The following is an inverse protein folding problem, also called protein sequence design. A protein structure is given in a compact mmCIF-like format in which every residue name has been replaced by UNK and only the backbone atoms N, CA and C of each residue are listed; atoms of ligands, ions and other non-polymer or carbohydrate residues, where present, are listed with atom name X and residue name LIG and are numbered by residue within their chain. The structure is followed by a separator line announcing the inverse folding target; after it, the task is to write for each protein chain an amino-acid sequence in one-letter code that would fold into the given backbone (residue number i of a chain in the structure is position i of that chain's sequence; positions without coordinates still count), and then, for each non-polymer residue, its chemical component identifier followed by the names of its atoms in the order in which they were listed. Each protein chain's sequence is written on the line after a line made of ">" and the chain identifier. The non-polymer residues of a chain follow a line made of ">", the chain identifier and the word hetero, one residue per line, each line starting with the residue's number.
data_IF_282296394676
#
_entry.id   IF_282296394676
#
_cell.length_a   1.000
_cell.length_b   1.000
_cell.length_c   1.000
_cell.angle_alpha   90.00
_cell.angle_beta   90.00
_cell.angle_gamma   90.00
#
_symmetry.space_group_name_H-M   'P 1'
#
loop_
_entity.id
_entity.type
_entity.pdbx_description
1 polymer ?
#
# COMPACT_ATOMS: atom_id res chain seq x y z
N UNK A 1 2.06 24.67 14.01
CA UNK A 1 2.54 23.38 12.85
C UNK A 1 4.27 23.56 13.89
N UNK A 2 4.51 22.11 14.71
CA UNK A 2 5.53 21.50 14.38
C UNK A 2 5.92 20.31 13.68
N UNK A 3 7.06 20.15 12.91
CA UNK A 3 7.49 18.89 11.96
C UNK A 3 7.57 17.90 13.05
N UNK A 4 7.77 18.19 14.25
CA UNK A 4 7.61 17.13 15.47
C UNK A 4 6.27 15.93 15.48
N UNK A 5 4.83 16.98 15.18
CA UNK A 5 3.87 16.26 15.62
C UNK A 5 3.61 15.33 14.12
N UNK A 6 4.12 16.10 12.84
CA UNK A 6 3.56 15.26 11.99
C UNK A 6 4.72 13.89 11.95
N UNK A 7 5.77 14.12 11.94
CA UNK A 7 6.80 13.10 11.87
C UNK A 7 6.01 11.64 13.11
N UNK A 8 5.57 11.76 13.95
CA UNK A 8 4.77 11.34 14.87
C UNK A 8 3.49 10.48 14.67
N UNK A 9 2.77 11.52 14.18
CA UNK A 9 1.40 10.63 13.42
C UNK A 9 2.60 9.52 11.99
N UNK A 10 3.21 9.93 11.87
CA UNK A 10 3.79 9.41 10.35
C UNK A 10 4.15 8.27 10.71
N UNK A 11 4.90 7.71 11.90
CA UNK A 11 5.47 6.77 12.09
C UNK A 11 4.38 5.65 12.98
N UNK A 12 3.38 5.94 13.54
CA UNK A 12 2.51 5.53 14.05
C UNK A 12 1.49 4.89 13.05
N UNK A 13 1.28 6.06 12.06
CA UNK A 13 0.43 5.35 10.62
C UNK A 13 1.37 4.07 9.88
N UNK A 14 2.70 4.21 9.38
CA UNK A 14 3.50 3.31 8.83
C UNK A 14 3.76 2.11 9.69
N UNK A 15 3.79 1.99 11.25
CA UNK A 15 3.37 1.03 11.95
C UNK A 15 2.26 -0.04 11.61
N UNK A 16 1.33 1.10 11.99
CA UNK A 16 -0.35 0.59 11.72
C UNK A 16 -0.25 -0.21 10.68
N UNK A 17 0.46 0.30 9.61
CA UNK A 17 0.03 -0.13 7.76
C UNK A 17 0.80 -2.06 8.20
N UNK A 18 1.88 -1.96 9.00
CA UNK A 18 2.72 -2.95 9.14
C UNK A 18 1.92 -4.24 10.08
N UNK A 19 1.30 -3.67 10.76
CA UNK A 19 0.52 -4.53 11.44
C UNK A 19 -0.64 -5.44 11.38
N UNK A 20 -1.38 -4.39 11.03
CA UNK A 20 -2.64 -4.86 10.08
C UNK A 20 -3.00 -6.05 9.10
N UNK A 21 -3.82 -7.27 9.12
CA UNK A 21 -3.29 -8.61 8.40
C UNK A 21 -4.05 -8.16 7.13
N UNK A 22 -4.59 -6.81 6.34
CA UNK A 22 -5.17 -6.51 4.96
C UNK A 22 -3.75 -6.11 4.06
N UNK A 23 -2.78 -5.88 4.48
CA UNK A 23 -1.80 -5.43 3.92
C UNK A 23 -0.86 -6.71 3.45
N UNK A 24 -0.61 -7.64 4.49
CA UNK A 24 -0.11 -8.77 4.10
C UNK A 24 -0.72 -9.84 3.18
N UNK A 25 -2.06 -9.80 2.99
CA UNK A 25 -2.96 -10.32 1.82
C UNK A 25 -2.77 -9.55 0.83
N UNK A 26 -3.23 -8.51 0.52
CA UNK A 26 -2.42 -7.62 -0.88
C UNK A 26 -0.92 -7.96 -1.47
N UNK A 27 0.01 -7.64 -0.57
CA UNK A 27 1.27 -8.09 -0.67
C UNK A 27 1.49 -9.43 -1.41
N UNK A 28 1.25 -10.24 -0.72
CA UNK A 28 0.83 -11.37 -1.19
C UNK A 28 0.45 -12.00 -2.17
N UNK A 29 -1.19 -11.30 -2.17
CA UNK A 29 -1.09 -11.82 -3.49
C UNK A 29 -0.98 -11.03 -5.25
N UNK A 30 -0.24 -9.69 -4.64
CA UNK A 30 0.86 -9.07 -5.81
C UNK A 30 1.95 -9.94 -5.84
N UNK A 31 2.39 -10.75 -5.14
CA UNK A 31 3.60 -11.23 -5.33
C UNK A 31 3.50 -12.87 -6.07
N UNK A 32 2.63 -13.16 -5.52
CA UNK A 32 1.74 -14.76 -6.44
C UNK A 32 1.87 -14.37 -7.63
N UNK A 33 0.66 -13.45 -8.12
CA UNK A 33 0.40 -13.17 -9.72
C UNK A 33 1.19 -12.61 -10.24
N UNK A 34 2.22 -11.90 -9.99
CA UNK A 34 3.22 -11.40 -10.38
C UNK A 34 4.40 -12.58 -10.94
N UNK A 35 4.67 -13.27 -9.47
CA UNK A 35 5.31 -14.34 -9.82
C UNK A 35 5.19 -15.18 -10.67
N UNK A 36 3.69 -16.06 -10.61
CA UNK A 36 2.92 -16.90 -11.64
C UNK A 36 3.25 -16.12 -13.36
N UNK A 37 2.82 -14.76 -13.45
CA UNK A 37 3.10 -14.73 -14.92
C UNK A 37 4.78 -13.89 -15.53
N UNK A 38 5.71 -14.14 -14.29
CA UNK A 38 7.09 -14.26 -14.76
C UNK A 38 7.78 -15.63 -15.04
N UNK A 39 7.07 -16.24 -14.20
CA UNK A 39 7.26 -17.69 -14.22
C UNK A 39 7.09 -18.59 -15.75
N UNK A 40 5.42 -18.47 -15.70
CA UNK A 40 4.54 -18.57 -16.87
C UNK A 40 5.28 -17.97 -18.30
N UNK A 41 5.85 -17.08 -18.28
CA UNK A 41 7.03 -16.33 -19.42
C UNK A 41 8.14 -16.77 -19.60
N UNK A 42 8.61 -17.28 -18.69
CA UNK A 42 10.31 -17.30 -18.43
C UNK A 42 10.73 -18.63 -18.85
N UNK A 43 9.69 -19.74 -18.73
CA UNK A 43 10.10 -20.96 -19.46
C UNK A 43 9.64 -20.82 -21.11
N UNK A 44 8.80 -20.44 -21.69
CA UNK A 44 8.27 -20.19 -22.75
C UNK A 44 9.23 -19.65 -24.09
N UNK A 45 9.63 -18.62 -23.03
CA UNK A 45 10.63 -17.76 -24.61
C UNK A 45 11.75 -18.07 -24.25
N UNK A 46 12.50 -18.44 -23.55
CA UNK A 46 14.12 -19.57 -23.55
C UNK A 46 14.97 -18.55 -23.67
N UNK A 47 14.29 -17.24 -22.99
CA UNK A 47 15.76 -16.10 -22.93
C UNK A 47 15.86 -15.11 -21.59
N UNK A 48 16.61 -14.79 -21.38
CA UNK A 48 16.69 -14.03 -19.94
C UNK A 48 16.11 -12.26 -20.36
N UNK A 49 14.83 -12.38 -20.11
CA UNK A 49 14.70 -10.85 -20.78
C UNK A 49 13.08 -10.43 -20.10
N UNK A 50 13.18 -9.06 -19.04
CA UNK A 50 12.39 -9.18 -18.37
C UNK A 50 11.13 -8.07 -19.25
N UNK A 51 11.28 -7.84 -20.71
CA UNK A 51 10.40 -7.06 -21.24
C UNK A 51 8.57 -6.64 -20.82
N UNK A 52 8.55 -8.34 -21.27
CA UNK A 52 6.81 -8.86 -20.81
C UNK A 52 6.78 -8.69 -19.52
N UNK A 53 7.67 -8.92 -18.37
CA UNK A 53 7.28 -8.18 -17.46
C UNK A 53 6.82 -7.10 -16.63
N UNK A 54 7.90 -6.25 -17.06
CA UNK A 54 7.86 -4.60 -17.19
C UNK A 54 6.48 -4.30 -17.97
N UNK A 55 6.25 -4.86 -19.20
CA UNK A 55 5.23 -4.69 -19.58
C UNK A 55 3.37 -4.77 -18.87
N UNK A 56 3.49 -5.70 -18.36
CA UNK A 56 2.34 -6.22 -17.12
C UNK A 56 2.24 -5.54 -16.09
N UNK A 57 3.90 -4.94 -15.35
CA UNK A 57 3.85 -4.21 -14.08
C UNK A 57 2.51 -3.15 -13.91
N UNK A 58 2.20 -1.91 -14.99
CA UNK A 58 1.78 -0.73 -15.16
C UNK A 58 0.07 -1.40 -14.68
N UNK A 59 -0.15 -2.69 -14.94
CA UNK A 59 -1.51 -2.90 -14.95
C UNK A 59 -1.56 -3.32 -13.63
N UNK A 60 -0.55 -4.40 -13.02
CA UNK A 60 -0.61 -4.82 -11.77
C UNK A 60 -0.66 -3.74 -10.92
N UNK A 61 -0.06 -2.75 -10.82
CA UNK A 61 0.23 -1.50 -10.19
C UNK A 61 -1.15 -0.82 -9.84
N UNK A 62 -2.06 -0.89 -11.27
CA UNK A 62 -3.16 -0.05 -11.26
C UNK A 62 -4.39 -0.84 -10.73
N UNK A 63 -4.00 -2.02 -9.87
CA UNK A 63 -4.87 -2.78 -8.66
C UNK A 63 -4.25 -2.61 -7.32
N UNK A 64 -3.09 -2.89 -7.67
CA UNK A 64 -2.51 -3.04 -6.38
C UNK A 64 -2.58 -1.92 -5.67
N UNK A 65 -2.07 -0.70 -5.98
CA UNK A 65 -1.81 0.11 -5.40
C UNK A 65 -2.98 0.86 -5.00
N UNK A 66 -4.10 1.21 -5.39
CA UNK A 66 -5.32 1.47 -4.99
C UNK A 66 -5.90 0.67 -3.81
N UNK A 67 -5.65 -0.66 -4.06
CA UNK A 67 -5.82 -1.54 -2.75
C UNK A 67 -5.19 -1.10 -1.73
N UNK A 68 -4.04 -0.71 -1.42
CA UNK A 68 -3.01 -0.74 -0.66
C UNK A 68 -3.18 0.74 0.28
N UNK A 69 -3.45 1.36 -0.86
CA UNK A 69 -3.93 3.12 -0.17
C UNK A 69 -5.15 3.46 -0.12
N UNK A 70 -6.36 3.00 0.10
CA UNK A 70 -7.82 2.82 -0.06
C UNK A 70 -7.53 2.05 1.58
N UNK A 71 -6.85 0.88 1.85
CA UNK A 71 -7.11 0.35 3.25
C UNK A 71 -6.32 1.55 4.26
N UNK A 72 -5.41 2.68 4.06
CA UNK A 72 -4.95 3.24 4.88
C UNK A 72 -6.04 4.39 5.25
N UNK A 73 -7.37 4.79 4.44
CA UNK A 73 -8.24 5.85 4.68
C UNK A 73 -9.30 5.07 5.33
N UNK A 74 -9.26 3.56 4.76
CA UNK A 74 -10.57 2.71 5.33
C UNK A 74 -10.74 2.17 6.57
N UNK A 75 -9.87 1.81 7.35
CA UNK A 75 -9.36 1.81 7.99
C UNK A 75 -9.51 2.86 9.17
N UNK A 76 -8.98 4.03 9.24
CA UNK A 76 -9.29 5.01 10.00
C UNK A 76 -11.15 5.70 9.65
N UNK A 77 -11.75 5.82 8.85
CA UNK A 77 -13.12 5.71 8.86
C UNK A 77 -13.45 4.73 9.77
N UNK A 78 -13.46 3.25 9.34
CA UNK A 78 -14.05 2.06 10.06
C UNK A 78 -13.80 2.34 11.51
N UNK A 79 -12.94 2.66 11.88
CA UNK A 79 -12.53 2.44 13.14
C UNK A 79 -12.75 3.78 14.02
N UNK A 80 -13.54 4.63 13.59
CA UNK A 80 -13.91 6.38 14.10
C UNK A 80 -12.58 7.17 14.49
N UNK A 81 -11.46 6.53 14.11
CA UNK A 81 -10.03 7.07 14.84
C UNK A 81 -9.87 8.44 14.12
N UNK A 82 -10.79 8.85 12.54
CA UNK A 82 -10.73 10.17 12.02
C UNK A 82 -11.58 11.10 13.08
N UNK A 83 -12.22 11.07 13.56
CA UNK A 83 -12.97 11.76 14.33
C UNK A 83 -12.51 12.16 15.69
N UNK A 84 -11.84 11.49 16.68
CA UNK A 84 -10.63 11.65 17.13
C UNK A 84 -9.75 12.55 16.76
N UNK A 85 -8.70 12.32 15.77
CA UNK A 85 -8.00 13.08 15.04
C UNK A 85 -8.26 14.30 14.86
N UNK A 86 -9.60 14.94 14.39
CA UNK A 86 -10.04 15.73 14.17
C UNK A 86 -10.25 16.64 15.41
N UNK A 87 -10.36 15.80 16.78
CA UNK A 87 -10.88 16.92 17.79
C UNK A 87 -9.61 17.53 18.84
N UNK A 88 -8.04 16.64 18.47
CA UNK A 88 -7.04 17.02 18.86
C UNK A 88 -6.47 18.29 18.07
N UNK A 89 -5.71 18.94 19.27
CA UNK A 89 -5.55 20.12 18.67
C UNK A 89 -3.84 20.02 17.12
N UNK A 90 -3.98 19.34 16.43
CA UNK A 90 -3.39 19.04 15.19
C UNK A 90 -4.36 19.93 13.95
N UNK A 91 -3.31 20.45 12.76
CA UNK A 91 -3.55 21.03 11.50
C UNK A 91 -4.30 19.83 10.64
N UNK A 92 -5.70 20.45 9.91
CA UNK A 92 -6.01 19.07 8.63
C UNK A 92 -4.70 19.04 7.88
N UNK A 93 -3.69 20.05 7.67
CA UNK A 93 -2.37 19.49 7.01
C UNK A 93 -1.75 18.30 7.55
N UNK A 94 -1.67 18.57 8.80
CA UNK A 94 -1.18 16.91 9.28
C UNK A 94 -1.20 15.71 9.32
N UNK A 95 -2.75 15.67 8.56
CA UNK A 95 -3.61 14.38 8.79
C UNK A 95 -3.89 14.24 7.21
N UNK A 96 -3.38 15.24 5.96
CA UNK A 96 -3.48 14.73 4.87
C UNK A 96 -2.77 14.59 4.40
#
# INVERSE_FOLDING_TARGET
>A
MTARSIAIIYKREFKTFFTSPGAYIIISLFLIITGWFFFASFFLEGRADMRNFFALLPIIFAFSIPAVAMRLFSEEFKSGSFEILKTLPVSDLDII
#
